data_IF_940202285704
#
_entry.id   IF_940202285704
#
_cell.length_a   1.000
_cell.length_b   1.000
_cell.length_c   1.000
_cell.angle_alpha   90.00
_cell.angle_beta   90.00
_cell.angle_gamma   90.00
#
_symmetry.space_group_name_H-M   'P 1'
#
loop_
_entity.id
_entity.type
_entity.pdbx_description
1 polymer ?
#
# COMPACT_ATOMS: atom_id res chain seq x y z
N UNK A 1 -8.27 6.39 10.91
CA UNK A 1 -8.59 4.40 12.15
C UNK A 1 -9.22 5.08 12.76
N UNK A 2 -9.09 5.68 13.97
CA UNK A 2 -9.78 6.40 15.49
C UNK A 2 -11.37 5.94 15.26
N UNK A 3 -12.22 6.13 13.98
CA UNK A 3 -13.65 6.32 13.61
C UNK A 3 -14.00 4.83 13.13
N UNK A 4 -13.19 3.90 13.14
CA UNK A 4 -13.32 2.49 12.85
C UNK A 4 -12.99 2.28 11.52
N UNK A 5 -12.85 3.30 10.57
CA UNK A 5 -12.58 3.30 9.08
C UNK A 5 -11.25 2.72 8.54
N UNK A 6 -10.59 1.80 8.76
CA UNK A 6 -9.61 1.50 8.64
C UNK A 6 -9.24 0.63 7.17
N UNK A 7 -10.00 0.81 6.06
CA UNK A 7 -10.12 0.43 5.06
C UNK A 7 -10.19 1.57 4.18
N UNK A 8 -10.70 2.55 4.61
CA UNK A 8 -10.37 3.91 4.00
C UNK A 8 -9.28 4.79 4.66
N UNK A 9 -8.46 4.39 5.71
CA UNK A 9 -7.54 4.62 5.36
C UNK A 9 -6.27 4.21 5.29
N UNK A 10 -6.31 3.09 5.10
CA UNK A 10 -5.26 2.23 4.04
C UNK A 10 -5.62 2.31 2.54
N UNK A 11 -6.87 2.83 1.98
CA UNK A 11 -6.74 3.24 0.37
C UNK A 11 -6.15 4.96 0.64
N UNK A 12 -6.50 5.68 1.62
CA UNK A 12 -5.62 7.03 1.49
C UNK A 12 -4.66 7.05 1.32
N UNK A 13 -3.69 6.30 2.20
CA UNK A 13 -2.13 6.12 2.47
C UNK A 13 -1.77 5.18 0.82
N UNK A 14 -2.51 3.78 0.57
CA UNK A 14 -2.08 3.93 -0.62
C UNK A 14 -2.43 4.87 -1.74
N UNK A 15 -3.11 5.53 -1.72
CA UNK A 15 -3.30 6.50 -3.32
C UNK A 15 -2.74 7.69 -2.74
N UNK A 16 -2.44 8.62 -1.80
CA UNK A 16 -1.27 9.49 -1.73
C UNK A 16 0.55 8.78 -2.01
N UNK A 17 0.92 7.30 -1.70
CA UNK A 17 2.02 7.11 -1.97
C UNK A 17 1.87 6.98 -3.55
N UNK A 18 0.88 6.34 -4.30
CA UNK A 18 0.63 6.17 -5.69
C UNK A 18 1.13 7.70 -6.11
N UNK A 19 -0.13 8.57 -5.67
CA UNK A 19 0.08 10.27 -6.71
C UNK A 19 1.38 10.68 -5.87
N UNK A 20 2.52 10.71 -4.89
CA UNK A 20 3.69 11.22 -4.29
C UNK A 20 4.73 10.63 -4.84
N UNK A 21 4.83 9.42 -4.55
CA UNK A 21 5.92 8.09 -5.06
C UNK A 21 6.87 8.62 -3.57
N UNK A 22 6.63 8.89 -2.42
CA UNK A 22 7.15 8.95 -1.17
C UNK A 22 6.82 7.26 -0.27
N UNK A 23 7.81 6.55 -1.24
CA UNK A 23 7.48 5.34 -0.17
C UNK A 23 8.06 5.16 0.64
N UNK A 24 9.59 6.13 1.02
CA UNK A 24 10.45 5.91 2.01
C UNK A 24 9.63 6.69 3.17
N UNK A 25 9.02 8.00 3.13
CA UNK A 25 8.11 7.95 4.40
C UNK A 25 7.65 7.37 4.86
N UNK A 26 7.57 5.80 4.54
CA UNK A 26 6.40 4.32 4.85
C UNK A 26 7.26 4.36 6.41
N UNK A 27 8.52 4.47 6.42
CA UNK A 27 9.15 4.04 7.72
C UNK A 27 9.18 4.96 9.42
N UNK A 28 8.53 6.53 8.60
CA UNK A 28 8.40 7.32 10.10
C UNK A 28 6.63 6.95 10.22
N UNK A 29 5.89 6.42 9.17
CA UNK A 29 4.62 6.26 9.30
C UNK A 29 4.06 5.85 10.50
N UNK A 30 4.03 4.98 11.13
CA UNK A 30 3.95 4.09 12.39
C UNK A 30 4.18 5.19 13.53
N UNK A 31 5.37 5.70 13.62
CA UNK A 31 5.95 6.64 14.52
C UNK A 31 4.95 7.71 14.53
N UNK A 32 4.49 8.46 13.77
CA UNK A 32 3.68 9.56 13.40
C UNK A 32 2.48 9.16 13.85
N UNK A 33 1.87 8.11 13.72
CA UNK A 33 0.45 7.75 14.03
C UNK A 33 0.37 7.40 14.84
N UNK A 34 1.82 6.35 15.83
CA UNK A 34 1.69 6.62 17.89
C UNK A 34 1.24 7.32 18.09
N UNK A 35 2.37 8.43 17.63
CA UNK A 35 2.77 9.98 18.43
C UNK A 35 1.51 10.52 18.42
N UNK A 36 0.58 11.15 17.45
CA UNK A 36 -0.55 11.80 17.70
C UNK A 36 -1.47 10.73 17.92
N UNK A 37 -1.72 10.00 17.89
CA UNK A 37 -2.71 9.01 18.76
C UNK A 37 -2.53 9.42 20.62
N UNK A 38 -1.06 9.68 20.77
CA UNK A 38 -0.85 9.82 22.02
C UNK A 38 -0.86 11.01 22.60
N UNK A 39 -0.96 12.04 21.60
CA UNK A 39 -1.13 13.30 21.84
C UNK A 39 -2.45 13.68 21.83
N UNK A 40 -3.38 13.06 21.46
CA UNK A 40 -4.81 13.06 21.44
C UNK A 40 -5.40 12.47 22.51
N UNK A 41 -4.47 11.46 22.95
CA UNK A 41 -4.68 10.85 24.57
C UNK A 41 -4.67 11.88 25.46
N UNK A 42 -3.22 12.28 25.74
CA UNK A 42 -3.16 13.78 26.42
C UNK A 42 -3.97 14.73 26.63
N UNK A 43 -4.22 15.64 25.31
CA UNK A 43 -5.31 16.47 24.88
C UNK A 43 -6.91 15.96 25.25
N UNK A 44 -7.39 14.71 25.30
CA UNK A 44 -8.27 13.79 26.38
C UNK A 44 -8.36 14.95 27.68
N UNK A 45 -7.25 13.85 28.49
CA UNK A 45 -7.18 14.42 29.56
C UNK A 45 -6.88 15.81 30.14
N UNK A 46 -6.32 16.86 29.70
CA UNK A 46 -6.06 18.00 29.90
C UNK A 46 -7.50 18.81 29.14
N UNK A 47 -8.47 18.44 28.78
CA UNK A 47 -9.36 19.21 28.46
C UNK A 47 -10.89 18.24 29.44
N UNK A 48 -10.43 17.61 30.61
CA UNK A 48 -11.00 17.32 31.54
C UNK A 48 -11.51 18.67 32.29
N UNK A 49 -12.51 19.12 32.83
CA UNK A 49 -12.68 19.98 33.88
C UNK A 49 -12.44 19.89 35.33
N UNK A 50 -11.84 20.92 36.29
CA UNK A 50 -11.52 20.09 37.54
C UNK A 50 -12.59 19.65 38.22
N UNK A 51 -14.06 20.51 37.63
CA UNK A 51 -15.06 19.80 38.72
C UNK A 51 -16.01 18.85 37.79
N UNK A 52 -15.07 18.13 36.61
CA UNK A 52 -15.77 17.20 36.20
C UNK A 52 -16.84 15.69 36.85
N UNK A 53 -17.78 15.58 36.61
CA UNK A 53 -18.80 14.82 37.03
C UNK A 53 -18.10 13.22 36.82
N UNK A 54 -18.28 12.00 37.86
CA UNK A 54 -18.26 11.23 37.80
C UNK A 54 -18.12 10.52 36.10
N UNK A 55 -19.45 10.57 35.43
CA UNK A 55 -19.78 10.61 34.11
C UNK A 55 -18.86 10.77 32.99
N UNK A 56 -18.70 12.75 33.41
CA UNK A 56 -17.69 12.97 32.74
C UNK A 56 -16.35 12.47 32.61
N UNK A 57 -15.69 11.89 34.00
CA UNK A 57 -14.24 11.57 34.30
C UNK A 57 -14.34 9.98 33.64
N UNK A 58 -15.55 9.37 33.69
CA UNK A 58 -15.37 8.25 32.90
C UNK A 58 -15.21 7.96 31.64
N UNK A 59 -16.10 9.08 30.80
CA UNK A 59 -15.90 9.17 29.29
C UNK A 59 -14.91 9.31 29.03
N UNK A 60 -14.10 10.41 29.37
CA UNK A 60 -12.75 10.88 29.39
C UNK A 60 -11.72 9.76 29.35
N UNK A 61 -11.78 9.23 30.44
CA UNK A 61 -11.08 7.84 30.98
C UNK A 61 -11.17 6.81 29.42
N UNK A 62 -12.24 6.86 29.29
CA UNK A 62 -12.51 5.78 27.68
C UNK A 62 -11.58 6.43 26.60
N UNK A 63 -12.14 7.59 26.41
CA UNK A 63 -11.31 8.22 24.83
C UNK A 63 -10.05 8.24 25.14
N UNK A 64 -9.35 8.59 26.26
CA UNK A 64 -7.63 7.93 26.55
C UNK A 64 -7.81 6.92 26.30
N UNK A 65 -8.03 5.67 26.97
CA UNK A 65 -7.87 4.64 26.41
C UNK A 65 -7.93 4.16 25.28
N UNK A 66 -9.22 4.64 24.24
CA UNK A 66 -9.23 4.44 22.84
C UNK A 66 -7.94 4.88 22.16
N UNK A 67 -7.12 5.89 22.78
CA UNK A 67 -6.22 6.72 22.07
C UNK A 67 -5.11 6.04 22.45
N UNK A 68 -4.64 5.56 23.75
CA UNK A 68 -3.96 4.83 24.25
C UNK A 68 -3.40 3.37 23.37
N UNK A 69 -4.58 2.41 22.97
CA UNK A 69 -4.48 1.37 22.83
C UNK A 69 -4.66 1.79 21.67
N UNK A 70 -4.94 2.86 20.51
CA UNK A 70 -4.61 2.85 19.04
C UNK A 70 -3.25 3.01 18.74
N UNK A 71 -2.61 4.17 19.87
CA UNK A 71 -1.01 4.05 19.65
C UNK A 71 -0.47 2.86 19.64
N UNK A 72 -0.40 1.91 20.85
CA UNK A 72 -0.08 0.66 20.76
C UNK A 72 -0.38 -0.15 19.61
N UNK A 73 -1.19 -0.10 18.87
CA UNK A 73 -1.53 -0.95 18.10
C UNK A 73 -0.38 -0.70 16.56
N UNK A 74 0.06 0.73 16.56
CA UNK A 74 1.18 0.78 15.71
C UNK A 74 2.22 0.35 15.88
N UNK A 75 2.93 -0.32 17.22
CA UNK A 75 4.02 -0.42 16.98
C UNK A 75 4.11 -2.04 16.88
N UNK A 76 3.12 -2.91 17.03
CA UNK A 76 2.80 -4.36 16.31
C UNK A 76 3.14 -4.38 14.80
N UNK A 77 4.09 -5.04 14.56
CA UNK A 77 4.60 -5.03 13.16
C UNK A 77 3.61 -5.78 12.52
N UNK A 78 2.58 -5.86 11.63
CA UNK A 78 1.54 -6.56 10.78
C UNK A 78 2.54 -7.30 10.00
N UNK A 79 2.27 -8.43 9.64
CA UNK A 79 2.63 -9.90 8.86
C UNK A 79 3.14 -9.19 7.28
N UNK A 80 4.66 -9.14 7.26
CA UNK A 80 5.06 -8.88 5.89
C UNK A 80 4.74 -9.68 4.96
N UNK A 81 4.09 -9.72 4.05
CA UNK A 81 4.83 -10.18 2.58
C UNK A 81 4.41 -9.59 1.39
N UNK A 82 5.31 -10.51 0.59
CA UNK A 82 5.24 -9.54 -0.90
C UNK A 82 4.05 -10.42 -1.55
N UNK A 83 3.18 -10.08 -2.03
CA UNK A 83 1.86 -10.47 -3.23
C UNK A 83 2.71 -9.36 -4.46
N UNK A 84 2.34 -10.58 -5.51
CA UNK A 84 2.33 -10.09 -7.30
C UNK A 84 1.05 -10.46 -7.93
N UNK A 85 0.60 -9.62 -8.39
CA UNK A 85 -0.86 -9.90 -9.96
C UNK A 85 0.10 -10.77 -10.72
N UNK A 86 -0.64 -12.00 -11.05
CA UNK A 86 -0.39 -12.69 -12.71
C UNK A 86 -1.12 -12.41 -13.36
N UNK A 87 -1.25 -12.33 -14.89
CA UNK A 87 -2.29 -12.34 -15.19
C UNK A 87 -2.58 -11.36 -16.58
N UNK A 88 -2.86 -11.13 -18.01
CA UNK A 88 -3.09 -10.37 -18.86
C UNK A 88 -3.84 -9.04 -18.33
N UNK A 89 -3.90 -8.32 -19.28
CA UNK A 89 -4.63 -6.78 -18.77
C UNK A 89 -6.23 -6.99 -18.94
N UNK A 90 -6.74 -6.24 -18.50
CA UNK A 90 -8.07 -6.19 -17.88
C UNK A 90 -8.60 -7.39 -16.98
N UNK A 91 -8.17 -8.22 -16.80
CA UNK A 91 -8.49 -9.43 -16.14
C UNK A 91 -8.57 -9.34 -14.58
N UNK A 92 -9.09 -8.15 -14.06
CA UNK A 92 -9.31 -7.80 -12.66
C UNK A 92 -7.95 -7.73 -11.49
N UNK A 93 -6.65 -7.81 -12.30
CA UNK A 93 -6.11 -7.53 -11.44
C UNK A 93 -5.28 -6.70 -10.23
N UNK A 94 -6.22 -5.56 -10.43
CA UNK A 94 -5.88 -4.20 -9.72
C UNK A 94 -7.12 -4.22 -8.85
N UNK A 95 -8.42 -4.83 -9.70
CA UNK A 95 -9.46 -4.83 -7.82
C UNK A 95 -8.84 -5.64 -6.88
N UNK A 96 -8.11 -6.90 -7.08
CA UNK A 96 -7.63 -7.88 -6.64
C UNK A 96 -6.43 -7.18 -5.51
N UNK A 97 -5.34 -6.55 -6.08
CA UNK A 97 -4.83 -5.67 -5.54
C UNK A 97 -5.41 -4.84 -4.20
N UNK A 98 -6.43 -4.27 -4.85
CA UNK A 98 -7.25 -3.22 -3.77
C UNK A 98 -7.60 -3.67 -2.61
N UNK A 99 -8.27 -5.65 -2.85
CA UNK A 99 -8.78 -5.97 -1.66
C UNK A 99 -7.71 -6.24 -0.88
N UNK A 100 -6.45 -6.64 -0.91
CA UNK A 100 -5.49 -6.74 0.04
C UNK A 100 -5.16 -5.32 0.44
N UNK A 101 -5.02 -4.39 -0.15
CA UNK A 101 -5.52 -2.85 0.59
C UNK A 101 -6.05 -2.80 1.51
N UNK A 102 -7.14 -2.66 1.46
CA UNK A 102 -8.34 -2.61 1.95
C UNK A 102 -8.39 -3.47 3.43
N UNK A 103 -8.52 -5.31 3.10
CA UNK A 103 -8.37 -6.18 4.16
C UNK A 103 -7.26 -6.28 5.01
N UNK A 104 -5.59 -6.11 4.38
CA UNK A 104 -4.91 -6.39 4.87
C UNK A 104 -4.04 -5.16 4.95
N UNK A 105 -4.03 -4.16 4.27
CA UNK A 105 -2.94 -2.98 4.47
C UNK A 105 -1.75 -3.46 3.93
N UNK A 106 -1.83 -4.02 2.88
CA UNK A 106 -0.47 -4.11 1.87
C UNK A 106 -0.83 -2.80 1.29
N UNK A 107 0.55 -2.55 0.56
CA UNK A 107 0.92 -1.07 -0.15
C UNK A 107 1.31 -1.55 -0.99
N UNK A 108 0.15 -0.79 -2.54
CA UNK A 108 0.08 -1.39 -3.73
C UNK A 108 0.88 -0.80 -4.50
N UNK A 109 1.74 -1.56 -5.47
CA UNK A 109 2.49 -0.53 -5.99
C UNK A 109 1.84 -0.92 -7.73
N UNK A 110 2.03 0.19 -8.72
CA UNK A 110 1.46 -0.13 -9.77
C UNK A 110 2.63 0.01 -11.51
N UNK A 111 2.50 -1.08 -12.07
CA UNK A 111 3.63 -0.94 -12.85
C UNK A 111 3.10 0.14 -13.82
N UNK A 112 2.02 0.48 -14.11
CA UNK A 112 1.94 2.09 -15.26
C UNK A 112 1.95 3.20 -14.54
N UNK A 113 1.67 3.18 -13.43
CA UNK A 113 2.35 4.37 -12.37
C UNK A 113 3.75 4.87 -12.20
N UNK A 114 4.37 3.70 -11.78
CA UNK A 114 5.97 4.02 -12.01
C UNK A 114 6.59 4.10 -13.34
N UNK A 115 5.82 3.13 -14.45
CA UNK A 115 6.45 3.58 -15.73
C UNK A 115 6.40 4.83 -15.63
N UNK A 116 5.14 5.73 -15.78
CA UNK A 116 4.77 6.76 -16.57
C UNK A 116 5.59 7.96 -15.24
N UNK A 117 5.73 7.56 -14.06
CA UNK A 117 6.76 8.42 -13.03
C UNK A 117 8.37 8.49 -13.64
N UNK A 118 8.82 7.05 -14.48
CA UNK A 118 9.78 6.54 -14.97
C UNK A 118 10.43 7.32 -15.85
N UNK A 119 9.58 7.47 -17.12
CA UNK A 119 9.73 8.11 -18.37
C UNK A 119 9.05 9.50 -19.19
N UNK A 120 8.50 9.99 -17.65
CA UNK A 120 7.19 11.63 -17.86
C UNK A 120 6.35 11.04 -18.11
N UNK A 121 5.67 11.96 -17.99
CA UNK A 121 4.04 12.02 -19.25
C UNK A 121 4.26 13.09 -20.57
N UNK A 122 5.69 12.79 -21.02
CA UNK A 122 5.95 13.06 -22.24
C UNK A 122 5.40 12.31 -23.09
N UNK A 123 4.22 12.52 -23.39
CA UNK A 123 4.07 12.06 -24.43
C UNK A 123 2.83 12.41 -24.87
N UNK A 124 2.62 13.72 -25.49
CA UNK A 124 1.10 13.90 -26.46
C UNK A 124 1.98 13.43 -27.80
N UNK A 125 0.90 12.67 -28.13
CA UNK A 125 1.20 12.92 -29.73
C UNK A 125 2.02 11.65 -30.50
N UNK A 126 1.63 10.21 -31.05
CA UNK A 126 1.68 9.17 -31.32
C UNK A 126 2.84 7.88 -32.01
N UNK A 127 4.53 8.64 -31.43
CA UNK A 127 5.71 7.66 -31.61
C UNK A 127 5.90 7.40 -29.93
N UNK A 128 5.63 7.75 -29.13
CA UNK A 128 6.15 7.68 -27.68
C UNK A 128 5.45 6.40 -26.48
N UNK A 129 4.02 6.11 -27.19
CA UNK A 129 3.52 4.73 -26.39
C UNK A 129 4.75 3.45 -26.67
N UNK A 130 4.69 3.60 -28.01
CA UNK A 130 5.97 2.74 -28.33
C UNK A 130 7.39 2.78 -27.17
N UNK A 131 8.01 3.73 -27.20
CA UNK A 131 8.99 3.60 -26.49
C UNK A 131 8.95 2.85 -25.04
N UNK A 132 7.68 3.49 -24.35
CA UNK A 132 7.68 3.50 -22.91
C UNK A 132 7.26 1.74 -22.84
N UNK A 133 6.88 0.91 -23.38
CA UNK A 133 6.65 -0.21 -23.40
C UNK A 133 7.87 -1.42 -24.23
N UNK A 134 8.93 -0.41 -24.86
CA UNK A 134 9.67 -1.37 -25.39
C UNK A 134 10.47 -2.03 -23.98
N UNK A 135 10.98 -3.09 -24.61
CA UNK A 135 12.02 -4.45 -23.44
C UNK A 135 12.79 -3.53 -22.61
N UNK A 136 12.99 -2.73 -22.81
CA UNK A 136 14.76 -1.89 -22.11
C UNK A 136 13.95 -0.96 -20.93
N UNK A 137 13.14 -0.76 -21.29
CA UNK A 137 11.34 0.64 -20.16
C UNK A 137 10.88 -0.37 -19.79
N UNK A 138 10.56 -1.62 -19.90
CA UNK A 138 9.98 -2.75 -19.25
C UNK A 138 10.53 -3.36 -18.12
N UNK A 139 11.99 -3.62 -18.57
CA UNK A 139 12.96 -3.98 -17.40
C UNK A 139 13.29 -2.77 -16.66
N UNK A 140 13.31 -1.78 -16.71
CA UNK A 140 13.33 -0.63 -15.90
C UNK A 140 12.27 -0.49 -14.69
N UNK A 141 11.27 -0.40 -15.46
CA UNK A 141 10.30 -0.63 -14.72
C UNK A 141 9.61 -1.43 -13.41
N UNK A 142 10.15 -2.88 -14.09
CA UNK A 142 10.17 -3.97 -12.79
C UNK A 142 11.25 -3.88 -12.03
N UNK A 143 12.43 -3.68 -12.42
CA UNK A 143 13.73 -3.53 -11.48
C UNK A 143 12.96 -1.73 -10.61
N UNK A 144 12.34 -1.16 -10.97
CA UNK A 144 11.75 0.34 -9.97
C UNK A 144 10.95 -0.45 -9.06
N UNK A 145 10.46 -1.36 -9.50
CA UNK A 145 9.14 -1.55 -8.52
C UNK A 145 9.98 -2.64 -7.72
N UNK A 146 10.90 -3.50 -7.84
CA UNK A 146 11.42 -4.47 -6.80
C UNK A 146 12.14 -3.49 -5.89
N UNK A 147 12.64 -2.15 -6.20
CA UNK A 147 13.61 -0.97 -5.80
C UNK A 147 12.34 -0.72 -4.16
N UNK A 148 11.45 -0.43 -5.14
CA UNK A 148 10.48 0.36 -4.21
C UNK A 148 9.82 -0.79 -3.30
N UNK A 149 9.33 -2.09 -3.50
CA UNK A 149 8.76 -3.00 -3.36
C UNK A 149 10.13 -3.37 -1.63
N UNK A 150 11.59 -3.69 -1.73
CA UNK A 150 12.40 -3.28 -0.96
C UNK A 150 12.07 -2.43 0.21
N UNK A 151 12.10 -1.06 -0.51
CA UNK A 151 11.17 -0.38 1.01
C UNK A 151 10.58 -0.30 1.90
N UNK A 152 9.28 -1.14 1.06
CA UNK A 152 8.16 -1.12 1.74
C UNK A 152 8.02 -2.26 3.02
N UNK A 153 8.90 -3.17 2.23
CA UNK A 153 9.04 -4.59 3.43
C UNK A 153 10.22 -3.93 4.26
N UNK A 154 11.12 -3.75 4.34
CA UNK A 154 12.00 -2.72 5.26
C UNK A 154 11.12 -2.38 6.13
N UNK A 155 10.52 -1.07 5.88
CA UNK A 155 9.10 -0.40 6.35
C UNK A 155 8.42 -1.03 7.28
N UNK A 156 8.29 -2.27 6.76
CA UNK A 156 7.29 -3.29 7.55
C UNK A 156 6.20 -3.30 7.46
N UNK A 157 5.98 -3.20 5.81
CA UNK A 157 4.23 -2.90 5.69
C UNK A 157 4.30 -4.25 4.60
N UNK A 158 3.44 -5.18 4.58
CA UNK A 158 3.12 -5.60 3.15
C UNK A 158 2.98 -4.59 1.93
N UNK A 159 3.44 -5.82 0.77
CA UNK A 159 3.28 -5.16 -0.48
C UNK A 159 2.39 -5.96 -1.55
N UNK A 160 2.04 -5.18 -2.28
CA UNK A 160 1.44 -5.82 -3.46
C UNK A 160 1.99 -5.40 -4.57
N UNK A 161 2.36 -6.18 -5.66
CA UNK A 161 2.81 -5.28 -7.18
C UNK A 161 1.58 -5.52 -8.18
N UNK A 162 1.02 -4.63 -8.58
CA UNK A 162 -0.05 -4.53 -9.63
C UNK A 162 0.49 -4.24 -11.08
N UNK A 163 0.84 -6.20 -11.79
CA UNK A 163 1.71 -5.54 -13.06
C UNK A 163 1.39 -7.17 -13.44
N UNK A 164 1.36 -7.54 -14.74
CA UNK A 164 1.54 -8.16 -15.38
C UNK A 164 2.10 -9.57 -15.23
N UNK A 165 3.39 -9.32 -15.03
CA UNK A 165 4.11 -10.49 -14.47
C UNK A 165 4.30 -11.91 -15.10
N UNK A 166 4.25 -11.55 -16.72
CA UNK A 166 3.75 -13.02 -17.50
C UNK A 166 5.00 -13.50 -18.04
N UNK A 167 6.44 -13.06 -17.64
CA UNK A 167 8.01 -13.55 -17.51
C UNK A 167 8.26 -14.16 -16.56
N UNK A 168 9.10 -15.46 -16.45
CA UNK A 168 9.47 -16.11 -15.16
C UNK A 168 10.57 -15.15 -14.88
N UNK A 169 11.49 -14.58 -15.54
CA UNK A 169 12.46 -13.61 -15.11
C UNK A 169 11.66 -12.83 -14.16
N UNK A 170 10.73 -12.36 -14.59
CA UNK A 170 10.59 -11.32 -13.45
C UNK A 170 9.57 -11.52 -12.39
N UNK A 171 9.19 -12.49 -12.32
CA UNK A 171 8.33 -13.29 -11.09
C UNK A 171 9.61 -13.65 -10.42
N UNK A 172 10.86 -14.71 -10.44
CA UNK A 172 12.20 -15.04 -10.13
C UNK A 172 12.71 -13.86 -9.05
N UNK A 173 12.89 -12.42 -9.98
CA UNK A 173 13.60 -11.57 -9.16
C UNK A 173 12.60 -11.04 -8.27
N UNK A 174 10.89 -10.82 -8.52
CA UNK A 174 10.48 -10.51 -7.23
C UNK A 174 10.54 -11.45 -6.24
N UNK A 175 10.44 -12.89 -6.21
CA UNK A 175 10.94 -13.62 -5.10
C UNK A 175 12.25 -13.31 -4.36
N UNK A 176 13.18 -13.28 -5.16
CA UNK A 176 14.50 -12.70 -4.61
C UNK A 176 14.46 -11.27 -3.61
N UNK A 177 13.87 -10.57 -4.21
CA UNK A 177 13.44 -9.72 -3.27
C UNK A 177 12.13 -9.63 -1.63
N UNK A 178 11.52 -10.92 -1.75
CA UNK A 178 10.98 -11.16 -0.99
C UNK A 178 11.84 -12.16 -0.04
N UNK A 179 12.53 -12.60 -0.56
CA UNK A 179 13.92 -13.76 -0.10
C UNK A 179 14.88 -12.71 1.03
N UNK A 180 15.32 -11.83 0.29
CA UNK A 180 16.38 -11.01 0.61
C UNK A 180 15.69 -9.95 1.99
N UNK A 181 14.22 -9.91 2.03
CA UNK A 181 13.38 -8.97 3.09
C UNK A 181 13.30 -10.36 4.00
N UNK A 182 13.01 -11.58 3.92
CA UNK A 182 12.59 -12.49 4.90
C UNK A 182 11.22 -12.59 4.89
N UNK A 183 10.51 -12.21 3.87
CA UNK A 183 8.97 -11.71 3.85
C UNK A 183 8.26 -12.82 2.81
N UNK A 184 7.50 -13.54 3.37
CA UNK A 184 6.83 -14.89 2.36
C UNK A 184 6.55 -13.95 0.89
N UNK A 185 6.66 -14.72 0.42
CA UNK A 185 6.28 -14.75 -1.40
C UNK A 185 4.57 -15.19 -1.83
N UNK A 186 4.04 -14.54 -2.45
CA UNK A 186 2.83 -14.62 -3.33
C UNK A 186 2.54 -14.49 -4.37
N UNK A 187 2.02 -15.36 -5.60
CA UNK A 187 1.40 -15.21 -6.34
C UNK A 187 0.11 -15.22 -6.45
N UNK A 188 -0.74 -13.91 -7.11
CA UNK A 188 -2.25 -13.92 -7.44
C UNK A 188 -3.00 -14.11 -8.57
N UNK A 189 -2.98 -15.25 -9.05
CA UNK A 189 -2.83 -15.61 -10.71
C UNK A 189 -4.61 -15.36 -10.83
N UNK A 190 -4.52 -14.09 -11.41
CA UNK A 190 -5.57 -13.69 -12.01
C UNK A 190 -5.99 -13.95 -13.34
N UNK A 191 -7.59 -15.03 -13.46
CA UNK A 191 -8.23 -15.26 -14.54
C UNK A 191 -8.90 -15.34 -14.66
N UNK A 192 -9.67 -15.10 -15.88
CA UNK A 192 -11.60 -14.87 -16.34
C UNK A 192 -11.45 -14.88 -17.41
N UNK A 193 -13.02 -15.48 -17.56
CA UNK A 193 -13.34 -16.16 -19.10
C UNK A 193 -13.19 -14.98 -20.10
N UNK A 194 -12.95 -15.56 -21.14
CA UNK A 194 -12.56 -14.48 -22.39
C UNK A 194 -13.58 -13.67 -22.63
N UNK A 195 -14.48 -13.95 -22.77
CA UNK A 195 -16.21 -13.42 -22.62
C UNK A 195 -15.84 -11.91 -21.53
N UNK A 196 -15.81 -12.00 -20.21
CA UNK A 196 -15.83 -11.39 -19.57
C UNK A 196 -14.44 -10.34 -19.80
N UNK A 197 -13.24 -10.48 -19.63
CA UNK A 197 -12.36 -9.92 -20.77
C UNK A 197 -12.52 -8.89 -21.93
N UNK A 198 -12.69 -9.43 -22.90
CA UNK A 198 -13.62 -8.46 -23.66
C UNK A 198 -14.76 -7.71 -23.59
N UNK A 199 -15.51 -7.97 -22.45
CA UNK A 199 -16.55 -7.50 -22.05
C UNK A 199 -15.87 -5.76 -21.19
N UNK A 200 -14.59 -5.98 -20.81
CA UNK A 200 -13.93 -4.86 -19.54
C UNK A 200 -13.06 -4.22 -20.87
N UNK A 201 -12.86 -4.46 -21.88
CA UNK A 201 -12.01 -4.03 -22.87
C UNK A 201 -12.73 -2.68 -23.63
N UNK A 202 -13.89 -2.73 -23.75
CA UNK A 202 -15.15 -2.57 -24.95
C UNK A 202 -15.32 -1.44 -23.91
#
# INVERSE_FOLDING_TARGET
>A
EDRGLKSLARRFISQYLELTGDYQGLELLNFYKAYRALVRAKVALFSMPADATAVQRATTLRQYRNYANLAESYSTIPSRFMAITHGVSAVGKSHVAMRLVEALGAIRLRSDVERKRLFGEQTVENDVQAGIYSADASAATYARLHEIADVILRAGFPVVVDATYLKRDQRDSAAKVAEATGAPFLILDCNAPQAVIESWLA
#
